data_IF_242708711519
#
_entry.id   IF_242708711519
#
_cell.length_a   1.000
_cell.length_b   1.000
_cell.length_c   1.000
_cell.angle_alpha   90.00
_cell.angle_beta   90.00
_cell.angle_gamma   90.00
#
_symmetry.space_group_name_H-M   'P 1'
#
loop_
_entity.id
_entity.type
_entity.pdbx_description
1 polymer ?
#
# COMPACT_ATOMS: atom_id res chain seq x y z
N UNK A 1 -3.36 13.52 -52.22
CA UNK A 1 -2.24 14.94 -52.18
C UNK A 1 -1.39 14.45 -50.83
N UNK A 2 -0.36 13.91 -51.29
CA UNK A 2 0.74 13.82 -50.05
C UNK A 2 1.45 15.10 -49.83
N UNK A 3 1.67 15.04 -47.93
CA UNK A 3 2.76 15.61 -47.93
C UNK A 3 3.28 14.65 -46.81
N UNK A 4 4.78 14.33 -47.17
CA UNK A 4 5.45 13.45 -46.41
C UNK A 4 6.70 14.70 -45.92
N UNK A 5 7.31 14.40 -44.94
CA UNK A 5 8.55 14.87 -43.83
C UNK A 5 9.61 16.06 -44.37
N UNK A 6 10.80 15.97 -43.87
CA UNK A 6 11.43 15.57 -42.52
C UNK A 6 11.95 16.51 -41.56
N UNK A 7 12.87 16.17 -40.87
CA UNK A 7 13.79 16.17 -39.84
C UNK A 7 14.41 15.55 -38.96
N UNK A 8 15.40 14.74 -38.75
CA UNK A 8 15.94 14.14 -37.93
C UNK A 8 17.17 14.79 -36.92
N UNK A 9 16.85 14.81 -36.04
CA UNK A 9 18.54 14.89 -34.92
C UNK A 9 17.90 14.52 -33.72
N UNK A 10 18.37 13.35 -33.38
CA UNK A 10 18.93 12.96 -32.03
C UNK A 10 19.95 13.68 -31.23
N UNK A 11 19.46 13.69 -29.72
CA UNK A 11 20.39 14.28 -28.80
C UNK A 11 20.06 13.54 -27.45
N UNK A 12 20.91 12.51 -27.29
CA UNK A 12 21.32 11.54 -26.01
C UNK A 12 21.56 12.33 -24.98
N UNK A 13 20.36 12.59 -23.83
CA UNK A 13 20.39 12.90 -22.81
C UNK A 13 21.68 12.06 -21.44
N UNK A 14 22.66 12.71 -21.23
CA UNK A 14 23.76 12.11 -20.91
C UNK A 14 23.14 12.18 -19.28
N UNK A 15 23.59 10.65 -18.67
CA UNK A 15 23.20 10.49 -17.53
C UNK A 15 24.40 11.70 -16.56
N UNK A 16 23.80 12.54 -15.58
CA UNK A 16 24.72 13.10 -14.51
C UNK A 16 23.78 12.57 -12.87
N UNK A 17 23.71 11.52 -12.67
CA UNK A 17 23.72 11.45 -11.58
C UNK A 17 25.19 11.92 -10.28
N UNK A 18 25.05 12.59 -9.42
CA UNK A 18 25.87 13.14 -8.87
C UNK A 18 25.46 12.29 -7.53
N UNK A 19 26.22 11.23 -7.51
CA UNK A 19 26.72 10.09 -6.23
C UNK A 19 27.62 11.22 -5.14
N UNK A 20 26.31 11.60 -4.22
CA UNK A 20 26.91 12.01 -3.25
C UNK A 20 27.37 10.73 -2.12
N UNK A 21 28.55 10.44 -1.75
CA UNK A 21 28.87 10.01 -1.30
C UNK A 21 28.51 10.05 0.76
N UNK A 22 27.44 9.20 0.75
CA UNK A 22 27.15 9.39 2.55
C UNK A 22 27.94 8.49 3.24
N UNK A 23 29.24 9.16 3.50
CA UNK A 23 29.79 8.20 4.70
C UNK A 23 28.58 8.14 6.16
N UNK A 24 28.46 7.11 5.53
CA UNK A 24 27.36 6.47 6.59
C UNK A 24 27.73 4.93 7.09
N UNK A 25 28.52 5.05 7.79
CA UNK A 25 29.45 3.64 8.58
C UNK A 25 27.89 3.03 9.34
N UNK A 26 28.11 1.81 8.86
CA UNK A 26 27.14 0.59 8.93
C UNK A 26 27.27 0.66 10.56
N UNK A 27 26.38 0.63 11.05
CA UNK A 27 26.32 -0.18 12.75
C UNK A 27 26.66 -1.39 13.07
N UNK A 28 27.18 -1.68 11.98
CA UNK A 28 27.68 -3.44 11.79
C UNK A 28 29.09 -3.76 12.59
N UNK A 29 29.72 -2.14 12.61
CA UNK A 29 31.49 -2.46 12.81
C UNK A 29 31.05 -2.08 14.20
N UNK A 30 30.15 -1.60 14.98
CA UNK A 30 30.20 -1.11 16.56
C UNK A 30 30.02 -2.83 17.43
N UNK A 31 29.13 -3.83 16.73
CA UNK A 31 29.10 -4.55 17.87
C UNK A 31 30.12 -6.09 17.97
N UNK A 32 30.80 -5.76 17.10
CA UNK A 32 32.22 -6.59 17.14
C UNK A 32 33.56 -6.40 18.29
N UNK A 33 33.17 -4.78 19.08
CA UNK A 33 34.17 -4.07 19.79
C UNK A 33 34.29 -4.27 21.38
N UNK A 34 33.60 -5.60 21.98
CA UNK A 34 33.06 -5.76 23.29
C UNK A 34 33.31 -7.61 23.60
N UNK A 35 34.55 -7.95 22.83
CA UNK A 35 35.25 -9.02 23.54
C UNK A 35 36.68 -8.97 23.55
N UNK A 36 37.32 -8.16 24.96
CA UNK A 36 38.37 -8.48 24.98
C UNK A 36 38.98 -9.86 25.42
N UNK A 37 40.33 -10.01 24.69
CA UNK A 37 40.85 -11.59 25.28
C UNK A 37 40.09 -12.40 26.17
N UNK A 38 39.66 -13.13 25.65
CA UNK A 38 39.34 -14.48 26.66
C UNK A 38 39.25 -15.47 24.79
N UNK A 39 39.65 -17.03 24.87
CA UNK A 39 38.86 -17.76 24.32
C UNK A 39 38.23 -18.63 24.66
N UNK A 40 37.03 -17.96 24.72
CA UNK A 40 35.85 -18.75 24.80
C UNK A 40 35.24 -19.61 23.49
N UNK A 41 35.44 -21.02 23.89
CA UNK A 41 34.73 -21.76 23.11
C UNK A 41 33.62 -21.73 22.87
N UNK A 42 33.00 -21.62 21.49
CA UNK A 42 31.82 -21.76 21.22
C UNK A 42 31.01 -22.45 22.17
N UNK A 43 29.80 -21.96 23.38
CA UNK A 43 29.37 -22.56 24.18
C UNK A 43 27.59 -22.58 23.33
N UNK A 44 27.09 -23.97 23.71
CA UNK A 44 26.06 -24.18 22.50
C UNK A 44 24.94 -22.87 22.60
N UNK A 45 25.53 -22.24 23.94
CA UNK A 45 24.49 -20.71 23.95
C UNK A 45 24.40 -19.77 22.74
N UNK A 46 25.89 -19.23 22.60
CA UNK A 46 26.11 -18.06 21.55
C UNK A 46 26.07 -18.81 20.29
N UNK A 47 26.20 -20.00 19.99
CA UNK A 47 25.59 -20.72 19.16
C UNK A 47 24.13 -20.57 18.51
N UNK A 48 23.55 -20.74 19.48
CA UNK A 48 22.03 -20.80 19.57
C UNK A 48 21.74 -19.23 19.16
N UNK A 49 22.00 -18.79 20.30
CA UNK A 49 21.85 -17.11 19.80
C UNK A 49 22.04 -16.50 18.70
N UNK A 50 23.42 -16.80 18.22
CA UNK A 50 23.55 -16.38 16.84
C UNK A 50 22.64 -17.40 15.62
N UNK A 51 22.13 -18.26 15.66
CA UNK A 51 21.44 -18.60 15.18
C UNK A 51 19.65 -18.66 14.69
N UNK A 52 19.13 -18.10 16.20
CA UNK A 52 18.32 -17.47 16.23
C UNK A 52 17.99 -15.53 15.82
N UNK A 53 19.12 -14.86 15.85
CA UNK A 53 19.10 -14.13 15.16
C UNK A 53 19.64 -14.39 13.88
N UNK A 54 20.32 -14.57 13.32
CA UNK A 54 20.76 -15.42 11.87
C UNK A 54 18.83 -15.60 10.84
N UNK A 55 18.29 -16.57 12.06
CA UNK A 55 16.73 -16.68 11.50
C UNK A 55 15.84 -15.86 11.58
N UNK A 56 15.86 -15.20 12.76
CA UNK A 56 15.12 -13.46 12.55
C UNK A 56 15.38 -12.60 11.56
N UNK A 57 16.59 -12.71 11.07
CA UNK A 57 17.24 -11.97 9.65
C UNK A 57 16.61 -12.27 8.78
N UNK A 58 16.54 -13.62 8.35
CA UNK A 58 15.98 -14.78 7.43
C UNK A 58 15.02 -14.16 6.97
N UNK A 59 14.08 -14.26 8.27
CA UNK A 59 12.54 -13.56 8.05
C UNK A 59 12.04 -12.61 7.99
N UNK A 60 12.39 -11.99 6.39
CA UNK A 60 11.83 -11.24 5.39
C UNK A 60 10.44 -11.28 5.30
N UNK A 61 9.67 -10.08 5.95
CA UNK A 61 8.50 -10.11 5.78
C UNK A 61 8.29 -9.01 4.61
N UNK A 62 7.67 -9.61 3.33
CA UNK A 62 7.46 -8.93 2.25
C UNK A 62 6.36 -8.28 2.40
N UNK A 63 6.11 -6.95 3.19
CA UNK A 63 4.80 -6.16 2.76
C UNK A 63 4.74 -5.39 1.92
N UNK A 64 4.00 -6.05 1.26
CA UNK A 64 3.45 -5.12 -0.58
C UNK A 64 2.84 -3.51 -0.08
N UNK A 65 3.97 -2.64 -0.17
CA UNK A 65 3.57 -1.15 -0.67
C UNK A 65 2.40 -0.67 -1.20
N UNK A 66 1.40 -1.12 -0.97
CA UNK A 66 0.38 -0.81 -1.87
C UNK A 66 0.00 0.80 -1.76
N UNK A 67 -0.13 1.78 -2.71
CA UNK A 67 -0.37 2.98 -2.78
C UNK A 67 -1.95 3.13 -2.67
N UNK A 68 -2.22 4.39 -2.15
CA UNK A 68 -4.10 4.53 -2.50
C UNK A 68 -3.78 5.34 -3.54
N UNK A 69 -5.21 5.03 -4.19
CA UNK A 69 -5.74 5.88 -5.31
C UNK A 69 -6.76 6.28 -5.05
N UNK A 70 -6.60 7.95 -5.39
CA UNK A 70 -8.08 8.64 -4.88
C UNK A 70 -9.08 8.97 -6.21
N UNK A 71 -10.26 9.08 -6.41
CA UNK A 71 -10.88 9.04 -7.36
C UNK A 71 -11.35 10.42 -7.70
N UNK A 72 -11.19 11.80 -7.75
CA UNK A 72 -10.44 13.57 -8.26
C UNK A 72 -11.92 13.59 -8.67
N UNK A 73 -12.15 12.63 -9.97
CA UNK A 73 -13.00 12.95 -10.88
C UNK A 73 -14.48 12.40 -10.38
N UNK A 74 -14.67 11.85 -9.29
CA UNK A 74 -15.82 11.22 -8.59
C UNK A 74 -16.46 12.62 -8.54
N UNK A 75 -15.97 13.74 -7.36
CA UNK A 75 -16.82 14.74 -6.66
C UNK A 75 -17.36 15.11 -7.93
N UNK A 76 -16.98 15.33 -9.06
CA UNK A 76 -17.92 16.05 -10.41
C UNK A 76 -18.98 15.56 -10.53
N UNK A 77 -19.13 13.98 -9.86
CA UNK A 77 -20.44 12.79 -10.58
C UNK A 77 -21.11 12.76 -8.81
N UNK A 78 -21.06 13.46 -8.25
CA UNK A 78 -21.24 13.42 -6.70
C UNK A 78 -21.19 12.69 -5.78
N UNK A 79 -20.30 11.83 -5.98
CA UNK A 79 -19.72 10.21 -5.23
C UNK A 79 -18.24 11.38 -4.86
N UNK A 80 -18.86 11.04 -3.30
CA UNK A 80 -18.10 11.40 -2.28
C UNK A 80 -18.36 10.68 -0.88
N UNK A 81 -17.23 10.92 -0.16
CA UNK A 81 -17.08 10.38 1.38
C UNK A 81 -17.95 11.21 2.14
N UNK A 82 -18.56 10.76 3.63
CA UNK A 82 -18.84 11.56 4.53
C UNK A 82 -18.48 12.98 4.56
N UNK A 83 -17.17 13.36 4.48
CA UNK A 83 -16.81 14.59 4.81
C UNK A 83 -16.58 15.19 3.18
N UNK A 84 -17.16 14.50 2.68
CA UNK A 84 -16.98 15.36 0.80
C UNK A 84 -15.61 15.08 0.16
N UNK A 85 -15.14 14.36 0.81
CA UNK A 85 -13.55 14.16 0.24
C UNK A 85 -14.08 12.97 -1.04
N UNK A 86 -13.32 12.59 -2.00
CA UNK A 86 -13.47 11.60 -3.21
C UNK A 86 -13.08 10.60 -2.43
N UNK A 87 -13.75 9.31 -2.94
CA UNK A 87 -13.85 7.91 -2.86
C UNK A 87 -12.29 8.02 -3.07
N UNK A 88 -12.07 6.69 -2.82
CA UNK A 88 -10.35 6.20 -2.57
C UNK A 88 -10.05 4.39 -3.07
N UNK A 89 -9.50 4.02 -3.22
CA UNK A 89 -9.15 2.48 -3.88
C UNK A 89 -7.45 1.64 -3.70
N UNK A 90 -6.91 0.61 -3.16
CA UNK A 90 -5.90 0.03 -3.54
C UNK A 90 -5.83 -1.01 -4.34
N UNK A 91 -5.20 -0.92 -5.42
CA UNK A 91 -5.24 -2.03 -6.51
C UNK A 91 -3.77 -2.20 -6.69
N UNK A 92 -3.23 -3.67 -6.82
CA UNK A 92 -2.60 -4.31 -7.27
C UNK A 92 -2.65 -4.58 -8.78
N UNK A 93 -1.93 -4.73 -9.98
CA UNK A 93 -2.75 -5.04 -10.84
C UNK A 93 -2.06 -6.96 -11.03
N UNK A 94 -2.94 -7.37 -11.61
CA UNK A 94 -2.20 -8.79 -11.90
C UNK A 94 -1.14 -9.39 -13.28
N UNK A 95 -0.97 -10.48 -13.09
CA UNK A 95 0.06 -10.70 -13.93
C UNK A 95 -0.11 -12.28 -14.41
N UNK A 96 0.48 -12.75 -15.70
CA UNK A 96 0.32 -13.98 -16.36
C UNK A 96 -0.90 -14.34 -17.07
N UNK A 97 -1.37 -15.44 -16.31
CA UNK A 97 -2.97 -15.96 -16.48
C UNK A 97 -3.81 -15.00 -16.00
N UNK A 98 -3.70 -14.13 -14.56
CA UNK A 98 -5.05 -13.69 -13.88
C UNK A 98 -4.72 -12.42 -14.23
N UNK A 99 -3.97 -11.86 -15.04
CA UNK A 99 -4.34 -10.18 -15.89
C UNK A 99 -5.62 -9.58 -16.70
N UNK A 100 -6.81 -10.44 -17.06
CA UNK A 100 -7.67 -10.12 -17.43
C UNK A 100 -8.88 -10.77 -16.36
N UNK A 101 -8.02 -11.41 -14.83
CA UNK A 101 -9.47 -11.46 -13.85
C UNK A 101 -9.26 -10.55 -12.58
N UNK A 102 -10.23 -10.34 -12.41
CA UNK A 102 -10.76 -9.03 -11.14
C UNK A 102 -11.17 -9.67 -9.75
N UNK A 103 -10.87 -9.73 -8.90
CA UNK A 103 -11.23 -9.83 -7.47
C UNK A 103 -11.17 -7.81 -6.85
N UNK A 104 -12.55 -8.09 -6.85
CA UNK A 104 -13.33 -6.38 -6.37
C UNK A 104 -13.78 -6.73 -4.35
N UNK A 105 -13.03 -6.85 -3.73
CA UNK A 105 -13.09 -6.16 -2.49
C UNK A 105 -13.90 -4.99 -1.61
N UNK A 106 -14.29 -5.16 -1.18
CA UNK A 106 -15.08 -3.82 -0.48
C UNK A 106 -14.92 -4.04 1.14
N UNK A 107 -14.12 -3.14 1.32
CA UNK A 107 -13.91 -2.79 2.88
C UNK A 107 -14.95 -2.81 4.30
N UNK A 108 -15.25 -3.69 4.92
CA UNK A 108 -16.00 -3.72 5.67
C UNK A 108 -15.97 -2.38 7.05
N UNK A 109 -16.93 -2.10 7.67
CA UNK A 109 -16.96 -0.95 8.99
C UNK A 109 -18.20 -0.58 9.74
N UNK A 110 -19.21 -1.45 9.90
CA UNK A 110 -20.30 -1.15 10.22
C UNK A 110 -20.60 0.29 9.51
N UNK A 111 -21.90 0.83 9.80
CA UNK A 111 -22.70 1.66 9.83
C UNK A 111 -22.73 3.02 10.41
N UNK A 112 -23.71 3.91 9.98
CA UNK A 112 -24.22 5.13 11.12
C UNK A 112 -25.45 4.90 10.98
N UNK A 113 -26.41 5.47 12.15
CA UNK A 113 -27.63 5.02 11.49
C UNK A 113 -28.49 6.16 11.89
N UNK A 114 -27.70 7.33 12.64
CA UNK A 114 -28.41 9.12 13.14
C UNK A 114 -27.38 10.05 13.06
N UNK A 115 -27.60 11.51 12.62
CA UNK A 115 -26.77 12.19 12.33
C UNK A 115 -25.89 12.29 13.04
N UNK A 116 -25.26 12.26 14.51
CA UNK A 116 -25.04 12.46 15.64
C UNK A 116 -23.95 11.26 15.34
N UNK A 117 -23.98 10.04 15.41
CA UNK A 117 -23.04 8.99 14.79
C UNK A 117 -22.88 9.42 13.88
N UNK A 118 -23.16 9.47 12.33
CA UNK A 118 -22.51 9.55 10.88
C UNK A 118 -21.16 10.81 10.87
N UNK A 119 -21.88 12.04 11.57
CA UNK A 119 -20.94 13.48 12.37
C UNK A 119 -19.62 13.08 12.88
N UNK A 120 -19.89 12.10 13.81
CA UNK A 120 -18.65 11.97 14.75
C UNK A 120 -17.83 10.87 13.77
N UNK A 121 -18.46 10.07 13.18
CA UNK A 121 -17.87 9.10 12.09
C UNK A 121 -16.78 9.98 10.47
N UNK A 122 -17.94 10.82 10.10
CA UNK A 122 -17.39 11.86 9.09
C UNK A 122 -15.86 12.29 9.10
N UNK A 123 -15.15 12.73 10.20
CA UNK A 123 -14.04 13.30 10.72
C UNK A 123 -12.88 11.90 11.37
N UNK A 124 -13.40 10.02 10.63
CA UNK A 124 -12.10 9.38 10.68
C UNK A 124 -12.04 8.86 9.24
N UNK A 125 -10.89 7.41 9.57
CA UNK A 125 -10.72 7.17 8.41
C UNK A 125 -11.44 6.39 7.28
N UNK A 126 -12.76 5.80 8.35
CA UNK A 126 -14.46 5.51 7.62
C UNK A 126 -15.39 6.59 7.25
N UNK A 127 -15.16 7.72 7.43
CA UNK A 127 -15.77 8.90 6.37
C UNK A 127 -14.94 10.17 5.87
N UNK A 128 -13.56 9.71 5.46
CA UNK A 128 -13.04 10.92 5.33
C UNK A 128 -11.70 9.98 4.42
N UNK A 129 -11.62 9.92 3.00
CA UNK A 129 -10.74 9.71 2.17
C UNK A 129 -9.22 10.05 2.59
N UNK A 130 -9.37 11.66 2.63
CA UNK A 130 -8.09 12.51 3.84
C UNK A 130 -6.94 11.75 5.01
N UNK A 131 -8.45 11.06 5.54
CA UNK A 131 -7.74 10.28 6.87
C UNK A 131 -7.80 8.68 6.57
N UNK A 132 -7.57 8.10 5.67
CA UNK A 132 -6.92 7.12 5.00
C UNK A 132 -5.67 6.76 5.30
N UNK A 133 -4.90 5.86 5.37
CA UNK A 133 -3.52 5.20 5.36
C UNK A 133 -3.15 5.45 3.86
N UNK A 134 -2.23 6.02 3.41
CA UNK A 134 -1.81 5.80 2.00
C UNK A 134 -1.30 4.81 1.96
N UNK A 135 -1.01 3.72 1.89
CA UNK A 135 -0.38 2.77 2.06
C UNK A 135 -0.98 1.38 2.36
N UNK A 136 -1.19 0.37 1.79
CA UNK A 136 -1.43 -1.09 2.93
C UNK A 136 -0.78 -2.05 1.95
N UNK A 137 -0.94 -3.36 2.82
CA UNK A 137 -0.80 -4.49 2.84
C UNK A 137 -1.76 -5.23 2.57
N UNK A 138 -1.49 -5.99 1.15
CA UNK A 138 -2.88 -7.24 1.07
C UNK A 138 -2.53 -8.39 1.62
N UNK A 139 -3.18 -9.19 2.33
CA UNK A 139 -3.07 -10.38 2.56
C UNK A 139 -4.34 -11.42 2.36
N UNK A 140 -4.74 -12.76 2.92
CA UNK A 140 -5.65 -13.51 2.68
C UNK A 140 -5.74 -13.58 1.20
N UNK A 141 -7.27 -13.71 0.53
CA UNK A 141 -7.49 -13.89 -0.65
C UNK A 141 -6.84 -12.54 -1.25
N UNK A 142 -6.56 -11.52 -0.56
CA UNK A 142 -5.91 -10.48 -1.80
C UNK A 142 -4.42 -10.56 -1.53
N UNK A 143 -3.94 -11.58 -0.83
CA UNK A 143 -2.87 -11.73 -0.76
C UNK A 143 -1.74 -12.20 -1.91
N UNK A 144 -0.37 -11.69 -2.70
CA UNK A 144 0.19 -11.96 -3.42
C UNK A 144 1.07 -13.35 -3.50
N UNK A 145 0.73 -13.94 -2.49
CA UNK A 145 1.51 -15.28 -1.86
C UNK A 145 0.84 -16.41 -2.71
N UNK A 146 1.16 -17.30 -3.91
CA UNK A 146 0.57 -18.55 -3.86
C UNK A 146 0.09 -19.83 -2.98
N UNK A 147 0.91 -19.92 -2.31
CA UNK A 147 1.05 -20.51 -1.01
C UNK A 147 0.12 -20.54 -0.32
N UNK A 148 -0.49 -18.83 0.16
CA UNK A 148 -1.66 -18.98 1.02
C UNK A 148 -3.16 -17.96 0.24
N UNK A 149 -2.70 -18.03 -1.06
CA UNK A 149 -3.70 -17.64 -1.93
C UNK A 149 -3.63 -18.59 -3.18
N UNK A 150 -3.55 -19.69 -3.71
CA UNK A 150 -3.77 -20.53 -4.87
C UNK A 150 -4.33 -20.00 -6.11
N UNK A 151 -5.84 -19.23 -5.73
CA UNK A 151 -6.54 -19.34 -6.90
C UNK A 151 -6.39 -17.70 -7.12
N UNK A 152 -6.48 -16.79 -6.33
CA UNK A 152 -6.34 -15.08 -6.99
C UNK A 152 -4.83 -14.33 -7.05
N UNK A 153 -3.89 -15.17 -6.29
CA UNK A 153 -2.38 -14.27 -5.89
C UNK A 153 -2.02 -13.57 -7.15
N UNK A 154 -2.45 -13.99 -8.49
CA UNK A 154 -2.01 -13.47 -9.49
C UNK A 154 -3.12 -12.35 -10.60
N UNK A 155 -4.33 -12.48 -9.90
CA UNK A 155 -5.46 -11.26 -10.58
C UNK A 155 -5.16 -10.22 -10.39
N UNK A 156 -5.94 -9.27 -11.14
CA UNK A 156 -6.21 -7.78 -10.73
C UNK A 156 -6.89 -7.79 -9.09
N UNK A 157 -6.43 -7.63 -7.78
CA UNK A 157 -6.80 -7.28 -6.93
C UNK A 157 -6.90 -5.74 -5.98
N UNK A 158 -8.10 -5.79 -6.24
CA UNK A 158 -8.83 -3.84 -5.47
C UNK A 158 -9.72 -4.35 -4.46
N UNK A 159 -9.27 -3.29 -3.47
CA UNK A 159 -9.61 -3.01 -2.42
C UNK A 159 -10.16 -1.43 -2.21
N UNK A 160 -11.51 -1.64 -2.32
CA UNK A 160 -12.43 -0.42 -2.28
C UNK A 160 -12.35 -0.09 -0.69
N UNK A 161 -12.28 1.04 -0.55
CA UNK A 161 -11.52 1.97 0.40
C UNK A 161 -13.35 2.50 1.04
N UNK A 162 -13.71 1.99 2.42
CA UNK A 162 -14.90 2.39 2.94
C UNK A 162 -15.43 3.51 3.32
N UNK A 163 -16.14 4.44 2.98
CA UNK A 163 -16.18 5.91 3.37
C UNK A 163 -17.43 6.50 3.59
N UNK A 164 -18.59 5.78 2.72
CA UNK A 164 -19.40 6.47 2.77
C UNK A 164 -20.69 6.15 4.11
N UNK A 165 -20.54 5.57 5.05
CA UNK A 165 -21.20 4.83 6.45
C UNK A 165 -22.18 4.51 6.28
N UNK A 166 -22.64 3.88 4.99
CA UNK A 166 -24.44 3.17 4.67
C UNK A 166 -23.93 1.91 3.80
N UNK A 167 -23.01 0.92 3.86
CA UNK A 167 -22.30 -0.17 3.41
C UNK A 167 -22.38 -0.12 2.15
N UNK A 168 -22.25 0.74 1.57
CA UNK A 168 -22.13 0.90 0.18
C UNK A 168 -24.13 1.19 -0.42
N UNK A 169 -24.89 1.17 0.36
CA UNK A 169 -25.79 1.22 -0.30
C UNK A 169 -26.58 2.65 -0.22
N UNK A 170 -25.98 3.50 0.16
CA UNK A 170 -26.02 5.26 -0.22
C UNK A 170 -26.67 5.22 -1.74
N UNK A 171 -27.54 5.98 -2.08
CA UNK A 171 -27.93 6.38 -3.39
C UNK A 171 -28.43 7.46 -3.42
N UNK A 172 -28.47 8.73 -2.41
CA UNK A 172 -28.41 10.46 -2.26
C UNK A 172 -27.94 10.87 -2.92
N UNK A 173 -28.55 11.78 -4.10
CA UNK A 173 -28.15 12.60 -4.97
C UNK A 173 -27.90 14.14 -4.58
N UNK A 174 -28.43 14.29 -3.36
CA UNK A 174 -28.51 15.75 -3.07
C UNK A 174 -28.04 15.43 -1.46
N UNK A 175 -26.89 16.18 -0.71
CA UNK A 175 -25.99 16.25 0.21
C UNK A 175 -27.62 17.38 1.51
N UNK A 176 -27.61 16.28 2.28
CA UNK A 176 -27.63 17.33 3.78
C UNK A 176 -27.41 18.47 3.95
N UNK A 177 -28.05 20.03 3.69
CA UNK A 177 -27.17 21.36 3.76
C UNK A 177 -26.72 21.01 5.55
N UNK A 178 -27.22 20.46 6.49
CA UNK A 178 -26.76 20.23 8.16
C UNK A 178 -25.75 18.97 7.97
N UNK A 179 -25.29 18.47 7.22
CA UNK A 179 -23.67 16.69 7.31
C UNK A 179 -22.68 17.71 7.70
#
# INVERSE_FOLDING_TARGET
MSKSSPIIKGLQLRQNIHWRASTDIPLYCIVFATTSLGMMGLSRIGLWSCLSVALLLLLRAEAASIPITIVETARARGAVCLDGSPPAYHLERGSGSGINNWLVHMEGGGWCEDLARCVSRRDTRRGSSSKMDKTMGFSGILGRKQAANPDFYNWNRIKIRYCDGSSFTGDVEAVDPVS
#
